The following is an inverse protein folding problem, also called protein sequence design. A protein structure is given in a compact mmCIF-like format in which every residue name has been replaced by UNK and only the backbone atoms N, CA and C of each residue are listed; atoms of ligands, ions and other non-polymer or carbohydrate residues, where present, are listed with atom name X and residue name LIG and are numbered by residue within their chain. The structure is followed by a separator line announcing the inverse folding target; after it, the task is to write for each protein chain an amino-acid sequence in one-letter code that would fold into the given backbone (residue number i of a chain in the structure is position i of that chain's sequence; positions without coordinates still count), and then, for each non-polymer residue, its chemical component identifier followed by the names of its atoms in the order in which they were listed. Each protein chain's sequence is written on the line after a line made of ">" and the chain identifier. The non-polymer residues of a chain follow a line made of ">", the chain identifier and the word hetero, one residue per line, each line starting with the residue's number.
data_IF_957131776263
#
_entry.id   IF_957131776263
#
_cell.length_a   1.000
_cell.length_b   1.000
_cell.length_c   1.000
_cell.angle_alpha   90.00
_cell.angle_beta   90.00
_cell.angle_gamma   90.00
#
_symmetry.space_group_name_H-M   'P 1'
#
loop_
_entity.id
_entity.type
_entity.pdbx_description
1 polymer ?
#
# COMPACT_ATOMS: atom_id res chain seq x y z
N UNK A 1 -5.62 39.36 -33.53
CA UNK A 1 -5.45 40.09 -32.01
C UNK A 1 -5.06 39.40 -30.96
N UNK A 2 -4.39 39.09 -30.50
CA UNK A 2 -3.53 38.39 -29.66
C UNK A 2 -4.33 37.74 -28.14
N UNK A 3 -4.46 36.96 -27.44
CA UNK A 3 -3.14 35.89 -27.44
C UNK A 3 -3.53 33.92 -26.77
N UNK A 4 -2.57 33.37 -26.88
CA UNK A 4 -2.20 32.13 -26.50
C UNK A 4 -2.56 31.88 -24.82
N UNK A 5 -2.97 30.44 -24.67
CA UNK A 5 -2.80 30.16 -23.47
C UNK A 5 -1.88 28.58 -23.98
N UNK A 6 -0.85 28.64 -23.55
CA UNK A 6 0.22 27.67 -23.09
C UNK A 6 0.11 27.08 -21.55
N UNK A 7 -0.45 25.58 -21.75
CA UNK A 7 -0.31 24.92 -20.86
C UNK A 7 0.46 23.98 -20.52
N UNK A 8 1.82 24.27 -19.87
CA UNK A 8 2.70 23.47 -20.06
C UNK A 8 2.60 22.02 -19.83
N UNK A 9 3.47 20.91 -20.29
CA UNK A 9 3.67 19.55 -20.13
C UNK A 9 3.35 19.32 -18.15
N UNK A 10 2.39 18.44 -17.86
CA UNK A 10 2.43 17.67 -16.62
C UNK A 10 3.25 16.85 -17.23
N UNK A 11 4.37 16.60 -16.65
CA UNK A 11 5.09 15.12 -16.93
C UNK A 11 4.88 14.30 -16.74
N UNK A 12 4.51 13.29 -17.60
CA UNK A 12 4.54 11.76 -17.92
C UNK A 12 5.80 11.32 -17.54
N UNK A 13 5.72 11.73 -16.31
CA UNK A 13 6.38 10.23 -15.64
C UNK A 13 5.85 8.74 -15.31
N UNK A 14 6.14 7.95 -16.59
CA UNK A 14 5.55 6.66 -16.69
C UNK A 14 7.23 6.01 -15.75
N UNK A 15 6.30 5.67 -14.53
CA UNK A 15 7.01 4.83 -13.71
C UNK A 15 6.10 3.58 -14.01
N UNK A 16 7.10 3.03 -15.00
CA UNK A 16 6.80 1.33 -15.25
C UNK A 16 7.20 0.83 -13.96
N UNK A 17 5.92 0.36 -12.94
CA UNK A 17 5.76 -0.53 -12.48
C UNK A 17 6.60 -1.66 -12.33
N UNK A 18 7.57 -1.70 -12.57
CA UNK A 18 8.13 -3.20 -12.49
C UNK A 18 8.64 -4.00 -11.45
N UNK A 19 7.90 -3.72 -10.47
CA UNK A 19 7.64 -4.33 -9.46
C UNK A 19 6.26 -4.89 -9.44
N UNK A 20 5.20 -4.41 -9.27
CA UNK A 20 3.83 -4.43 -9.14
C UNK A 20 3.45 -5.93 -9.84
N UNK A 21 3.89 -7.00 -9.60
CA UNK A 21 2.72 -8.44 -9.46
C UNK A 21 2.38 -9.00 -8.50
N UNK A 22 1.86 -7.73 -7.72
CA UNK A 22 0.83 -8.48 -6.90
C UNK A 22 -0.64 -8.45 -7.24
N UNK A 23 -1.00 -9.96 -7.73
CA UNK A 23 -2.60 -9.71 -7.73
C UNK A 23 -3.74 -9.41 -6.62
N UNK A 24 -2.90 -8.47 -5.86
CA UNK A 24 -3.72 -8.45 -4.29
C UNK A 24 -5.09 -7.04 -4.79
N UNK A 25 -6.17 -7.19 -4.53
CA UNK A 25 -7.09 -5.79 -5.20
C UNK A 25 -6.73 -4.98 -3.72
N UNK A 26 -5.65 -4.19 -3.99
CA UNK A 26 -5.32 -2.86 -3.45
C UNK A 26 -6.47 -1.74 -3.96
N UNK A 27 -6.90 -0.84 -3.04
CA UNK A 27 -7.69 0.14 -3.19
C UNK A 27 -6.59 1.41 -4.23
N UNK A 28 -7.14 1.80 -5.01
CA UNK A 28 -6.64 3.15 -5.42
C UNK A 28 -4.95 4.47 -4.87
N UNK A 29 -5.88 4.47 -3.08
CA UNK A 29 -5.40 5.22 -2.21
C UNK A 29 -4.52 4.25 -1.58
N UNK A 30 -4.53 2.56 -1.18
CA UNK A 30 -3.52 1.97 -0.84
C UNK A 30 -2.37 1.57 -1.85
N UNK A 31 -2.62 1.76 -3.36
CA UNK A 31 -1.79 1.00 -4.49
C UNK A 31 -0.81 2.68 -4.30
N UNK A 32 -1.67 4.14 -4.33
CA UNK A 32 -0.76 5.38 -3.78
C UNK A 32 -0.05 5.02 -2.85
N UNK A 33 -0.21 4.79 -2.05
CA UNK A 33 0.53 5.10 -0.50
C UNK A 33 1.88 2.98 -0.93
N UNK A 34 1.60 2.26 -1.25
CA UNK A 34 2.55 1.73 -1.15
C UNK A 34 3.37 1.80 -2.41
N UNK A 35 3.31 2.76 -3.37
CA UNK A 35 4.08 3.48 -4.07
C UNK A 35 4.90 4.22 -3.75
N UNK A 36 4.98 4.89 -2.94
CA UNK A 36 5.62 6.46 -1.80
C UNK A 36 6.44 5.16 -1.22
N UNK A 37 6.26 4.04 -0.74
CA UNK A 37 7.28 2.96 0.02
C UNK A 37 8.48 2.36 -1.58
N UNK A 38 8.55 2.73 -2.79
CA UNK A 38 9.75 2.70 -3.91
C UNK A 38 11.26 3.35 -3.31
N UNK A 39 12.29 2.68 -3.23
CA UNK A 39 13.35 2.69 -3.23
C UNK A 39 13.75 4.29 -3.78
N UNK A 40 13.02 4.63 -4.99
CA UNK A 40 13.77 5.58 -5.61
C UNK A 40 12.93 6.72 -4.83
N UNK A 41 11.57 7.12 -4.20
CA UNK A 41 10.86 7.75 -3.61
C UNK A 41 11.51 7.52 -2.05
N UNK A 42 12.05 6.75 -1.73
CA UNK A 42 11.89 6.91 -0.52
C UNK A 42 13.87 7.55 -0.44
N UNK A 43 14.57 7.30 -1.08
CA UNK A 43 15.94 7.82 -1.47
C UNK A 43 15.96 9.44 -1.39
N UNK A 44 14.60 10.29 -1.27
CA UNK A 44 14.72 11.37 -1.74
C UNK A 44 14.02 12.24 -0.17
N UNK A 45 13.51 11.30 0.29
CA UNK A 45 12.81 11.85 1.45
C UNK A 45 13.99 11.64 2.46
N UNK A 46 13.18 13.13 3.84
CA UNK A 46 14.18 13.17 4.89
C UNK A 46 13.86 12.17 5.86
N UNK A 47 14.28 12.51 7.41
CA UNK A 47 14.04 11.28 8.27
C UNK A 47 12.46 11.80 9.02
N UNK A 48 11.81 13.38 8.63
CA UNK A 48 10.66 13.42 9.24
C UNK A 48 9.63 12.85 8.03
N UNK A 49 9.87 13.37 6.85
CA UNK A 49 8.92 12.53 5.54
C UNK A 49 8.89 10.95 5.92
N UNK A 50 9.87 10.58 5.92
CA UNK A 50 10.11 8.71 6.28
C UNK A 50 9.30 8.76 7.46
N UNK A 51 9.48 8.93 8.84
CA UNK A 51 8.55 9.01 9.91
C UNK A 51 6.98 8.75 9.58
N UNK A 52 6.86 10.12 8.99
CA UNK A 52 4.65 10.35 8.49
C UNK A 52 4.75 9.46 7.26
N UNK A 53 5.53 9.12 6.73
CA UNK A 53 5.23 8.04 5.58
C UNK A 53 5.21 6.57 6.77
N UNK A 54 5.72 5.81 7.50
CA UNK A 54 5.93 4.70 8.15
C UNK A 54 4.83 5.13 9.14
N UNK A 55 4.12 6.12 9.81
CA UNK A 55 3.13 6.16 10.26
C UNK A 55 1.82 5.75 9.36
N UNK A 56 1.62 6.51 8.07
CA UNK A 56 0.69 6.28 7.73
C UNK A 56 0.34 4.64 6.91
N UNK A 57 1.33 3.91 6.91
CA UNK A 57 1.77 2.57 6.50
C UNK A 57 1.42 1.96 7.58
N UNK A 58 1.27 1.92 9.06
CA UNK A 58 1.13 1.29 10.27
C UNK A 58 -0.50 1.57 10.28
N UNK A 59 -0.93 2.75 10.12
CA UNK A 59 -2.32 2.68 10.37
C UNK A 59 -3.37 1.96 9.00
N UNK A 60 -2.67 1.97 7.63
CA UNK A 60 -3.17 1.62 6.20
C UNK A 60 -3.01 -0.27 6.74
N UNK A 61 -1.88 -0.36 7.23
CA UNK A 61 -2.02 -1.88 7.80
C UNK A 61 -2.86 -2.59 8.72
N UNK A 62 -3.15 -1.45 9.93
CA UNK A 62 -3.74 -1.94 11.03
C UNK A 62 -5.47 -2.25 10.68
N UNK A 63 -6.15 -0.84 9.53
CA UNK A 63 -7.23 -0.58 9.50
C UNK A 63 -7.76 -2.45 8.49
N UNK A 64 -6.53 -2.42 7.52
CA UNK A 64 -6.51 -4.17 6.63
C UNK A 64 -6.57 -5.32 7.48
N UNK A 65 -5.51 -5.33 8.75
CA UNK A 65 -5.59 -6.46 9.92
C UNK A 65 -6.93 -6.71 10.51
N UNK A 66 -7.46 -5.74 11.14
CA UNK A 66 -8.75 -5.31 11.13
C UNK A 66 -9.88 -5.67 10.32
N UNK A 67 -9.77 -5.53 9.56
CA UNK A 67 -11.14 -5.96 8.25
C UNK A 67 -10.95 -7.69 8.28
N UNK A 68 -9.52 -7.99 8.07
CA UNK A 68 -9.04 -9.45 7.95
C UNK A 68 -9.79 -10.62 8.94
N UNK A 69 -9.47 -9.63 10.18
CA UNK A 69 -9.63 -10.51 11.83
C UNK A 69 -11.81 -10.39 11.70
N UNK A 70 -12.46 -9.49 11.42
CA UNK A 70 -13.90 -8.98 11.68
C UNK A 70 -14.35 -9.82 10.89
N UNK A 71 -13.75 -10.06 8.92
CA UNK A 71 -14.46 -10.85 8.61
C UNK A 71 -14.54 -12.41 8.47
N UNK A 72 -12.97 -12.73 8.59
CA UNK A 72 -12.78 -13.95 9.38
C UNK A 72 -13.52 -14.79 10.39
N UNK A 73 -14.01 -13.92 11.36
CA UNK A 73 -15.11 -14.26 12.63
C UNK A 73 -16.58 -14.04 12.06
N UNK A 74 -16.85 -13.16 11.21
CA UNK A 74 -18.15 -13.05 10.82
C UNK A 74 -18.77 -14.14 9.90
N UNK A 75 -17.53 -14.55 8.92
CA UNK A 75 -17.82 -16.14 8.03
C UNK A 75 -17.80 -17.35 8.81
N UNK A 76 -16.71 -17.17 10.01
CA UNK A 76 -16.74 -18.79 11.07
C UNK A 76 -18.31 -18.32 11.40
N UNK A 77 -19.17 -17.27 11.87
CA UNK A 77 -20.16 -17.58 12.23
C UNK A 77 -21.31 -17.79 11.24
N UNK A 78 -21.62 -17.87 10.11
CA UNK A 78 -21.88 -17.32 9.19
C UNK A 78 -22.13 -18.96 8.24
N UNK A 79 -21.14 -19.47 7.97
CA UNK A 79 -20.71 -20.94 6.87
C UNK A 79 -20.35 -22.15 7.70
N UNK A 80 -20.57 -22.11 9.25
CA UNK A 80 -20.29 -23.41 10.30
C UNK A 80 -19.06 -23.92 9.97
N UNK A 81 -17.91 -23.63 9.40
CA UNK A 81 -16.98 -24.50 9.16
C UNK A 81 -15.22 -23.81 8.57
N UNK A 82 -14.18 -23.57 9.25
CA UNK A 82 -13.08 -22.75 8.65
C UNK A 82 -12.94 -23.36 7.24
N UNK A 83 -13.54 -24.16 6.68
CA UNK A 83 -12.85 -24.76 5.50
C UNK A 83 -13.71 -23.49 4.11
N UNK A 84 -14.70 -23.32 4.39
CA UNK A 84 -15.51 -22.27 3.01
C UNK A 84 -14.85 -21.10 3.41
N UNK A 85 -14.60 -20.44 4.65
CA UNK A 85 -13.93 -19.31 4.65
C UNK A 85 -12.54 -18.83 4.08
N UNK A 86 -11.68 -20.00 3.55
CA UNK A 86 -10.64 -19.97 3.52
C UNK A 86 -10.10 -19.18 2.33
N UNK A 87 -10.79 -19.25 1.03
CA UNK A 87 -9.89 -18.55 0.10
C UNK A 87 -10.11 -16.64 -0.44
N UNK A 88 -11.30 -16.94 1.16
CA UNK A 88 -11.28 -14.83 0.70
C UNK A 88 -10.47 -14.46 1.72
N UNK A 89 -10.05 -15.41 2.47
CA UNK A 89 -9.38 -14.75 3.99
C UNK A 89 -7.73 -14.59 2.86
N UNK A 90 -7.51 -15.51 2.33
CA UNK A 90 -5.70 -15.38 1.61
C UNK A 90 -5.69 -14.27 1.02
N UNK A 91 -7.01 -13.68 -0.31
CA UNK A 91 -6.78 -12.52 -0.53
C UNK A 91 -6.30 -11.24 0.22
N UNK A 92 -7.11 -11.48 1.81
CA UNK A 92 -7.09 -10.11 2.26
C UNK A 92 -5.54 -9.84 3.16
N UNK A 93 -5.00 -11.60 3.36
CA UNK A 93 -3.95 -11.70 4.09
C UNK A 93 -2.96 -10.96 3.18
N UNK A 94 -3.18 -11.60 1.95
CA UNK A 94 -2.05 -10.66 1.13
C UNK A 94 -1.59 -9.07 1.01
N UNK A 95 -2.68 -8.82 1.74
CA UNK A 95 -2.70 -7.12 1.42
C UNK A 95 -1.93 -6.57 2.92
N UNK A 96 -2.53 -7.58 3.69
CA UNK A 96 -1.32 -7.15 4.95
C UNK A 96 0.34 -7.39 4.81
N UNK A 97 0.43 -8.31 4.36
CA UNK A 97 1.56 -8.90 3.77
C UNK A 97 2.58 -7.71 2.45
N UNK A 98 1.70 -6.86 1.81
CA UNK A 98 2.14 -5.91 0.91
C UNK A 98 2.42 -4.56 1.66
N UNK A 99 1.84 -3.97 2.97
CA UNK A 99 1.88 -2.99 4.01
C UNK A 99 3.23 -3.60 4.58
N UNK A 100 3.86 -5.06 4.83
CA UNK A 100 4.83 -5.35 5.89
C UNK A 100 5.75 -4.62 5.40
N UNK A 101 6.16 -5.60 4.28
CA UNK A 101 7.10 -5.58 2.81
C UNK A 101 7.42 -4.18 3.21
N UNK A 102 6.35 -3.19 2.62
CA UNK A 102 6.49 -1.35 2.76
C UNK A 102 6.89 -1.01 3.81
N UNK A 103 6.17 -1.38 5.02
CA UNK A 103 7.24 -1.12 6.28
C UNK A 103 8.45 -1.34 6.87
N UNK A 104 9.11 -2.80 6.32
CA UNK A 104 9.94 -3.02 6.03
C UNK A 104 11.11 -1.86 5.39
N UNK A 105 10.80 -1.71 3.62
CA UNK A 105 11.79 -0.81 2.88
C UNK A 105 11.52 0.69 3.72
N UNK A 106 10.77 0.96 4.47
CA UNK A 106 10.80 2.21 5.33
C UNK A 106 11.36 2.19 6.39
N UNK A 107 11.85 0.90 7.18
CA UNK A 107 12.42 0.72 8.14
C UNK A 107 13.97 0.76 8.44
N UNK A 108 14.22 0.27 7.03
CA UNK A 108 15.52 -0.01 6.73
C UNK A 108 16.16 1.52 6.06
N UNK A 109 15.34 2.47 5.44
CA UNK A 109 16.09 3.56 5.43
C UNK A 109 15.65 4.28 6.58
N UNK A 110 14.88 4.13 7.49
CA UNK A 110 14.97 5.25 8.87
C UNK A 110 16.22 4.41 9.64
N UNK A 111 17.18 3.08 10.03
CA UNK A 111 17.84 2.65 10.26
C UNK A 111 19.14 3.14 10.06
N UNK A 112 19.42 3.90 8.46
CA UNK A 112 20.54 3.79 7.52
C UNK A 112 20.78 5.60 7.66
N UNK A 113 19.60 6.55 8.63
CA UNK A 113 19.57 7.72 8.50
C UNK A 113 20.57 8.21 10.31
#
# INVERSE_FOLDING_TARGET
>A
MRPAIRHPAAADSGYESTVSNHHVNLTPQEESLIAESHPEVLARMDGKQLKDLQSRLRQAREKNFSLLRRQGAARVEAEGGRGAAQPANEKRGEKVEVFDEALARVGQYLDAD
#
